data_IF_409804824133
#
_entry.id   IF_409804824133
#
_cell.length_a   1.000
_cell.length_b   1.000
_cell.length_c   1.000
_cell.angle_alpha   90.00
_cell.angle_beta   90.00
_cell.angle_gamma   90.00
#
_symmetry.space_group_name_H-M   'P 1'
#
loop_
_entity.id
_entity.type
_entity.pdbx_description
1 polymer ?
#
# COMPACT_ATOMS: atom_id res chain seq x y z
N UNK A 1 13.73 -16.65 -8.15
CA UNK A 1 13.91 -16.18 -6.36
C UNK A 1 15.06 -15.21 -6.29
N UNK A 2 15.85 -16.17 -6.44
CA UNK A 2 17.27 -15.13 -6.17
C UNK A 2 17.05 -13.21 -6.69
N UNK A 3 16.73 -13.40 -8.16
CA UNK A 3 16.59 -12.07 -8.87
C UNK A 3 15.33 -11.18 -7.97
N UNK A 4 14.13 -11.83 -7.17
CA UNK A 4 13.17 -11.10 -6.64
C UNK A 4 13.83 -10.91 -5.62
N UNK A 5 14.58 -11.45 -4.87
CA UNK A 5 15.33 -10.74 -3.60
C UNK A 5 15.96 -9.98 -3.75
N UNK A 6 16.90 -9.35 -5.05
CA UNK A 6 17.97 -8.74 -5.59
C UNK A 6 17.21 -7.65 -6.05
N UNK A 7 16.06 -7.65 -6.72
CA UNK A 7 14.45 -6.58 -6.89
C UNK A 7 13.93 -5.74 -6.03
N UNK A 8 13.94 -6.30 -4.68
CA UNK A 8 13.50 -5.92 -3.58
C UNK A 8 14.00 -6.03 -2.10
N UNK A 9 15.42 -6.24 -2.48
CA UNK A 9 16.29 -6.27 -1.52
C UNK A 9 16.10 -5.30 -0.70
N UNK A 10 15.79 -3.60 -0.83
CA UNK A 10 15.69 -2.81 -0.25
C UNK A 10 14.60 -2.52 0.79
N UNK A 11 13.54 -3.53 0.31
CA UNK A 11 12.04 -3.66 1.31
C UNK A 11 12.65 -4.75 2.19
N UNK A 12 13.11 -5.86 2.08
CA UNK A 12 13.60 -6.68 2.96
C UNK A 12 14.94 -6.36 4.35
N UNK A 13 15.45 -5.31 3.63
CA UNK A 13 16.21 -4.66 4.68
C UNK A 13 15.66 -3.66 5.44
N UNK A 14 14.46 -2.62 4.98
CA UNK A 14 13.68 -2.01 6.14
C UNK A 14 12.94 -3.04 6.65
N UNK A 15 12.34 -3.97 6.43
CA UNK A 15 11.28 -5.13 7.00
C UNK A 15 11.96 -5.28 8.53
N UNK A 16 13.71 -6.05 7.82
CA UNK A 16 14.37 -6.66 9.09
C UNK A 16 14.31 -5.20 9.89
N UNK A 17 14.96 -4.24 10.02
CA UNK A 17 15.46 -2.94 10.56
C UNK A 17 13.85 -2.76 11.24
N UNK A 18 12.51 -2.35 10.54
CA UNK A 18 11.51 -2.77 11.39
C UNK A 18 11.02 -3.59 12.18
N UNK A 19 11.45 -4.61 11.88
CA UNK A 19 10.81 -5.96 12.79
C UNK A 19 11.81 -6.11 14.14
N UNK A 20 13.13 -5.88 13.75
CA UNK A 20 13.98 -5.30 15.14
C UNK A 20 14.32 -4.10 16.12
N UNK A 21 13.40 -3.07 15.08
CA UNK A 21 12.81 -2.36 16.47
C UNK A 21 11.43 -2.52 16.78
N UNK A 22 10.38 -2.97 16.29
CA UNK A 22 9.34 -3.29 16.68
C UNK A 22 9.70 -4.17 18.17
N UNK A 23 10.83 -5.04 18.23
CA UNK A 23 11.02 -6.03 19.49
C UNK A 23 11.32 -5.30 20.72
N UNK A 24 12.37 -4.86 19.70
CA UNK A 24 13.08 -3.71 20.90
C UNK A 24 12.55 -2.76 21.56
N UNK A 25 11.50 -2.09 21.04
CA UNK A 25 10.99 -1.00 21.64
C UNK A 25 9.49 -1.22 21.03
N UNK A 26 8.57 -1.70 21.84
CA UNK A 26 7.46 -2.61 21.63
C UNK A 26 6.14 -1.32 22.11
N UNK A 27 6.52 -0.37 22.67
CA UNK A 27 5.56 1.20 23.02
C UNK A 27 6.16 1.97 22.30
N UNK A 28 6.98 2.20 20.69
CA UNK A 28 6.68 2.96 19.95
C UNK A 28 5.57 3.21 18.93
N UNK A 29 5.28 4.38 19.44
CA UNK A 29 3.81 4.51 18.55
C UNK A 29 4.24 5.65 17.55
N UNK A 30 3.73 5.37 16.43
CA UNK A 30 3.86 6.74 15.07
C UNK A 30 2.83 7.33 15.18
N UNK A 31 2.78 8.81 15.55
CA UNK A 31 1.75 9.71 15.74
C UNK A 31 2.04 9.92 14.10
N UNK A 32 0.67 9.67 13.32
CA UNK A 32 0.44 10.40 11.94
C UNK A 32 -0.43 12.01 12.48
N UNK A 33 0.31 13.23 11.97
CA UNK A 33 -0.45 14.44 12.13
C UNK A 33 -0.53 14.72 10.88
N UNK A 34 -1.73 15.54 10.52
CA UNK A 34 -1.85 16.61 9.53
C UNK A 34 -2.58 15.94 8.29
N UNK A 35 -1.87 16.63 7.25
CA UNK A 35 -2.80 16.13 6.13
C UNK A 35 -2.91 14.40 5.79
N UNK A 36 -1.20 13.90 6.52
CA UNK A 36 -1.12 12.64 6.11
C UNK A 36 -2.33 11.65 6.59
N UNK A 37 -2.62 12.22 7.87
CA UNK A 37 -3.71 11.89 8.72
C UNK A 37 -5.17 11.47 8.20
N UNK A 38 -5.65 12.68 7.60
CA UNK A 38 -6.76 12.73 6.86
C UNK A 38 -6.85 12.19 5.58
N UNK A 39 -5.55 11.77 4.96
CA UNK A 39 -5.73 10.87 3.36
C UNK A 39 -5.83 9.37 4.56
N UNK A 40 -4.74 9.39 5.47
CA UNK A 40 -5.59 7.73 5.79
C UNK A 40 -6.80 7.24 6.19
N UNK A 41 -7.47 8.37 6.92
CA UNK A 41 -8.91 8.57 7.47
C UNK A 41 -9.78 8.36 5.58
N UNK A 42 -9.74 8.87 4.61
CA UNK A 42 -10.29 9.18 3.91
C UNK A 42 -9.97 7.65 2.68
N UNK A 43 -8.44 7.36 2.74
CA UNK A 43 -8.57 5.79 2.04
C UNK A 43 -9.06 5.07 2.27
N UNK A 44 -8.89 4.68 4.59
CA UNK A 44 -9.88 3.57 4.82
C UNK A 44 -11.29 3.29 4.77
N UNK A 45 -11.85 4.86 4.64
CA UNK A 45 -13.45 4.81 3.92
C UNK A 45 -13.51 4.46 3.14
N UNK A 46 -12.68 4.35 2.38
CA UNK A 46 -13.14 4.46 0.52
C UNK A 46 -13.06 2.82 0.46
N UNK A 47 -11.72 2.54 1.12
CA UNK A 47 -11.85 0.87 1.02
C UNK A 47 -12.83 -0.13 1.90
N UNK A 48 -13.42 0.67 2.77
CA UNK A 48 -14.49 0.01 3.47
C UNK A 48 -15.77 0.11 2.90
N UNK A 49 -15.94 1.12 2.31
CA UNK A 49 -17.19 1.27 1.21
C UNK A 49 -17.21 0.02 0.10
N UNK A 50 -15.59 0.23 -0.55
CA UNK A 50 -15.98 -0.85 -1.37
C UNK A 50 -15.88 -1.98 -1.17
N UNK A 51 -15.32 -2.27 -0.33
CA UNK A 51 -15.37 -3.55 0.20
C UNK A 51 -16.86 -3.78 0.40
N UNK A 52 -17.63 -3.73 1.56
CA UNK A 52 -18.87 -3.68 1.69
C UNK A 52 -19.59 -3.98 0.33
N UNK A 53 -19.46 -2.62 -0.69
CA UNK A 53 -20.13 -2.46 -2.08
C UNK A 53 -19.98 -4.39 -2.85
N UNK A 54 -19.08 -4.51 -2.92
CA UNK A 54 -18.34 -5.76 -3.80
C UNK A 54 -18.40 -7.04 -2.70
N UNK A 55 -19.21 -6.92 -1.38
CA UNK A 55 -19.37 -7.83 -0.60
C UNK A 55 -21.10 -7.69 -1.31
N UNK A 56 -21.84 -6.84 -0.45
CA UNK A 56 -23.39 -6.73 -1.47
C UNK A 56 -23.75 -7.17 -2.60
N UNK A 57 -22.90 -6.27 -3.90
CA UNK A 57 -22.66 -6.86 -5.35
C UNK A 57 -22.60 -7.90 -5.83
N UNK A 58 -21.40 -8.78 -4.85
CA UNK A 58 -20.58 -9.99 -5.64
C UNK A 58 -19.67 -9.62 -6.45
N UNK A 59 -19.01 -8.28 -6.46
CA UNK A 59 -17.85 -8.20 -6.93
C UNK A 59 -16.55 -8.41 -6.29
N UNK A 60 -16.12 -8.91 -7.43
CA UNK A 60 -14.25 -9.37 -6.68
C UNK A 60 -13.25 -8.36 -6.74
N UNK A 61 -12.76 -8.12 -6.13
CA UNK A 61 -11.98 -6.62 -6.16
C UNK A 61 -10.13 -7.56 -6.49
N UNK A 62 -9.71 -7.27 -7.69
CA UNK A 62 -8.54 -7.69 -7.96
C UNK A 62 -7.55 -6.26 -7.76
N UNK A 63 -6.71 -6.43 -6.74
CA UNK A 63 -5.61 -5.40 -6.93
C UNK A 63 -4.17 -5.90 -7.59
N UNK A 64 -4.51 -5.15 -8.72
CA UNK A 64 -3.50 -5.09 -9.85
C UNK A 64 -2.27 -4.39 -9.58
N UNK A 65 -0.99 -5.21 -8.93
CA UNK A 65 0.14 -4.51 -8.28
C UNK A 65 1.20 -3.77 -9.08
N UNK A 66 0.59 -3.21 -10.31
CA UNK A 66 1.04 -2.67 -11.20
C UNK A 66 1.16 -0.71 -10.77
N UNK A 67 2.36 -0.57 -10.36
CA UNK A 67 2.87 0.54 -9.46
C UNK A 67 2.15 1.57 -9.82
N UNK A 68 1.95 2.74 -9.76
CA UNK A 68 0.80 4.17 -10.09
C UNK A 68 1.74 4.89 -11.33
N UNK A 69 3.09 4.45 -11.44
CA UNK A 69 3.90 4.83 -12.58
C UNK A 69 3.54 4.02 -13.72
N UNK A 70 3.81 2.49 -14.03
CA UNK A 70 3.00 1.98 -15.18
C UNK A 70 1.56 2.69 -15.78
N UNK A 71 0.26 2.92 -14.46
CA UNK A 71 -0.71 3.10 -14.78
C UNK A 71 -1.17 4.79 -15.62
N UNK A 72 0.13 5.41 -14.72
CA UNK A 72 -0.24 6.96 -15.41
C UNK A 72 0.10 6.67 -16.84
N UNK A 73 1.12 6.01 -17.48
CA UNK A 73 1.76 6.04 -18.27
C UNK A 73 1.09 5.37 -19.48
N UNK A 74 0.34 3.99 -19.41
CA UNK A 74 -0.78 3.80 -19.85
C UNK A 74 -1.62 5.04 -20.38
N UNK A 75 -2.26 5.66 -19.34
CA UNK A 75 -3.21 6.53 -19.42
C UNK A 75 -2.74 7.89 -20.41
N UNK A 76 -2.22 8.47 -20.11
CA UNK A 76 -0.75 9.53 -21.20
C UNK A 76 -0.94 8.87 -22.01
N UNK A 77 -0.70 7.48 -22.74
CA UNK A 77 -0.31 6.80 -23.96
C UNK A 77 -1.90 6.73 -24.43
N UNK A 78 -3.46 6.51 -24.22
CA UNK A 78 -4.56 6.39 -24.37
C UNK A 78 -4.91 7.13 -24.62
N UNK A 79 -4.46 8.81 -24.69
CA UNK A 79 -5.31 10.01 -24.87
C UNK A 79 -4.05 10.68 -26.03
N UNK A 80 -3.54 10.09 -27.21
CA UNK A 80 -3.03 9.96 -28.38
C UNK A 80 -3.38 9.35 -29.19
#
# INVERSE_FOLDING_TARGET
>A
MIDHLKKHSLLYVIGIIVVVFGVLFPDFSIEIYGGLAWLAVITSNVVGLLMVYCGIFGGTISYTSEGLIPTLRRWLKKSK
#
